data_IF_146254933122
#
_entry.id   IF_146254933122
#
_cell.length_a   1.000
_cell.length_b   1.000
_cell.length_c   1.000
_cell.angle_alpha   90.00
_cell.angle_beta   90.00
_cell.angle_gamma   90.00
#
_symmetry.space_group_name_H-M   'P 1'
#
loop_
_entity.id
_entity.type
_entity.pdbx_description
1 polymer ?
#
# COMPACT_ATOMS: atom_id res chain seq x y z
N UNK A 1 14.80 -39.00 -47.53
CA UNK A 1 13.29 -38.77 -47.71
C UNK A 1 12.60 -39.01 -45.97
N UNK A 2 13.05 -39.98 -44.93
CA UNK A 2 12.62 -40.33 -43.70
C UNK A 2 12.49 -39.20 -42.97
N UNK A 3 13.67 -38.22 -42.62
CA UNK A 3 13.62 -36.67 -41.63
C UNK A 3 13.17 -36.09 -42.06
N UNK A 4 12.27 -35.82 -43.23
CA UNK A 4 11.29 -34.02 -42.97
C UNK A 4 10.16 -34.78 -42.72
N UNK A 5 9.96 -35.75 -42.77
CA UNK A 5 8.44 -36.43 -42.43
C UNK A 5 8.18 -35.91 -40.75
N UNK A 6 9.60 -36.16 -39.72
CA UNK A 6 9.73 -36.48 -38.60
C UNK A 6 9.47 -35.01 -38.21
N UNK A 7 10.00 -33.62 -38.73
CA UNK A 7 9.75 -32.30 -38.18
C UNK A 7 8.34 -31.90 -38.36
N UNK A 8 7.54 -32.32 -38.98
CA UNK A 8 6.12 -31.95 -39.34
C UNK A 8 5.42 -32.94 -38.44
N UNK A 9 5.36 -33.96 -37.99
CA UNK A 9 4.42 -34.68 -36.47
C UNK A 9 4.82 -33.87 -35.01
N UNK A 10 6.18 -33.06 -35.19
CA UNK A 10 5.82 -31.63 -34.18
C UNK A 10 5.00 -30.89 -33.69
N UNK A 11 4.84 -30.30 -35.36
CA UNK A 11 3.17 -29.03 -35.44
C UNK A 11 1.81 -29.66 -35.18
N UNK A 12 1.61 -31.07 -35.59
CA UNK A 12 -0.01 -31.48 -35.55
C UNK A 12 -0.14 -32.12 -33.77
N UNK A 13 0.76 -32.04 -32.58
CA UNK A 13 0.49 -32.24 -31.43
C UNK A 13 -1.46 -31.73 -31.17
N UNK A 14 -2.04 -32.09 -30.61
CA UNK A 14 -2.88 -31.57 -29.83
C UNK A 14 -2.33 -30.34 -29.24
N UNK A 15 -2.44 -29.19 -29.00
CA UNK A 15 -2.77 -28.22 -28.42
C UNK A 15 -3.28 -28.74 -26.77
N UNK A 16 -1.75 -28.80 -25.97
CA UNK A 16 -2.30 -28.93 -24.23
C UNK A 16 -3.68 -28.13 -23.51
N UNK A 17 -4.89 -28.67 -23.63
CA UNK A 17 -5.34 -27.64 -23.25
C UNK A 17 -5.46 -27.62 -21.58
N UNK A 18 -4.71 -26.49 -21.86
CA UNK A 18 -4.55 -26.17 -19.47
C UNK A 18 -5.81 -25.72 -19.72
N UNK A 19 -6.35 -26.25 -18.40
CA UNK A 19 -7.29 -25.88 -17.32
C UNK A 19 -6.93 -24.59 -17.08
N UNK A 20 -7.68 -23.67 -16.98
CA UNK A 20 -7.10 -22.36 -16.71
C UNK A 20 -8.38 -22.25 -15.64
N UNK A 21 -8.28 -22.16 -14.47
CA UNK A 21 -9.22 -22.13 -13.11
C UNK A 21 -9.03 -20.70 -12.75
N UNK A 22 -10.24 -20.14 -13.37
CA UNK A 22 -10.79 -18.75 -12.84
C UNK A 22 -11.48 -18.57 -11.72
N UNK A 23 -10.74 -18.03 -10.75
CA UNK A 23 -11.09 -18.17 -9.32
C UNK A 23 -12.44 -16.93 -9.34
N UNK A 24 -13.49 -17.24 -8.93
CA UNK A 24 -14.85 -16.58 -9.09
C UNK A 24 -15.38 -16.42 -7.62
N UNK A 25 -15.10 -14.94 -7.35
CA UNK A 25 -14.95 -14.39 -5.66
C UNK A 25 -16.76 -14.40 -5.78
N UNK A 26 -17.22 -15.22 -5.09
CA UNK A 26 -18.72 -15.63 -4.85
C UNK A 26 -19.26 -14.61 -3.71
N UNK A 27 -18.07 -14.56 -2.58
CA UNK A 27 -18.52 -13.50 -1.25
C UNK A 27 -17.65 -12.47 -0.90
N UNK A 28 -18.12 -11.38 -0.30
CA UNK A 28 -17.60 -10.36 0.23
C UNK A 28 -16.97 -10.36 1.59
N UNK A 29 -15.64 -10.72 2.38
CA UNK A 29 -16.13 -9.95 3.59
C UNK A 29 -15.62 -8.81 4.44
N UNK A 30 -15.98 -8.57 5.05
CA UNK A 30 -15.70 -7.30 6.04
C UNK A 30 -14.18 -7.56 6.75
N UNK A 31 -13.70 -6.58 6.63
CA UNK A 31 -12.14 -6.38 7.33
C UNK A 31 -12.08 -5.05 7.91
N UNK A 32 -12.71 -5.05 9.28
CA UNK A 32 -12.62 -3.98 9.93
C UNK A 32 -11.14 -3.54 10.41
N UNK A 33 -11.14 -1.88 10.50
CA UNK A 33 -9.76 -1.29 11.47
C UNK A 33 -9.88 -1.49 12.54
N UNK A 34 -10.56 -1.86 13.31
CA UNK A 34 -10.77 -2.06 14.61
C UNK A 34 -10.37 -3.20 15.09
N UNK A 35 -9.49 -4.14 13.62
CA UNK A 35 -9.26 -5.62 13.82
C UNK A 35 -7.73 -5.67 14.26
N UNK A 36 -7.68 -4.16 13.33
CA UNK A 36 -6.06 -3.78 13.88
C UNK A 36 -4.81 -4.22 14.48
N UNK A 37 -4.21 -5.12 14.23
CA UNK A 37 -3.29 -5.73 15.35
C UNK A 37 -2.34 -4.89 16.15
N UNK A 38 -2.18 -4.61 17.07
CA UNK A 38 -1.05 -3.49 17.99
C UNK A 38 0.56 -3.57 17.31
N UNK A 39 0.71 -2.61 16.75
CA UNK A 39 1.96 -2.53 15.97
C UNK A 39 2.94 -2.47 17.49
N UNK A 40 4.13 -3.09 17.51
CA UNK A 40 5.63 -2.76 18.27
C UNK A 40 6.62 -2.27 17.26
N UNK A 41 7.41 -1.16 17.51
CA UNK A 41 8.28 -0.77 16.42
C UNK A 41 9.71 -0.70 16.97
N UNK A 42 10.60 -1.42 17.17
CA UNK A 42 11.99 -1.57 18.31
C UNK A 42 12.27 -0.30 17.74
N UNK A 43 13.37 0.51 18.83
CA UNK A 43 13.93 1.48 19.25
C UNK A 43 14.87 1.81 18.04
N UNK A 44 15.91 0.38 17.87
CA UNK A 44 16.76 -0.30 16.45
C UNK A 44 16.39 0.35 15.02
N UNK A 45 15.03 0.32 14.87
CA UNK A 45 14.13 0.51 13.60
C UNK A 45 14.16 1.85 13.13
N UNK A 46 13.83 2.97 14.47
CA UNK A 46 13.71 4.89 14.21
C UNK A 46 15.52 4.73 14.12
N UNK A 47 16.69 4.77 14.50
CA UNK A 47 17.75 4.35 14.08
C UNK A 47 18.57 4.13 12.91
N UNK A 48 17.64 3.14 12.50
CA UNK A 48 17.71 2.68 10.66
C UNK A 48 17.12 3.06 9.70
N UNK A 49 16.24 4.26 10.15
CA UNK A 49 15.38 5.44 8.53
C UNK A 49 13.76 4.96 9.24
N UNK A 50 13.41 4.14 10.37
CA UNK A 50 12.29 4.44 10.62
C UNK A 50 11.43 5.66 11.38
N UNK A 51 10.38 5.38 11.56
CA UNK A 51 9.73 7.49 12.31
C UNK A 51 8.69 6.89 12.56
N UNK A 52 8.31 8.07 13.78
CA UNK A 52 6.98 8.15 14.47
C UNK A 52 6.40 9.61 14.19
N UNK A 53 4.87 9.04 13.69
CA UNK A 53 4.13 10.53 13.85
C UNK A 53 3.20 10.20 14.75
N UNK A 54 3.16 11.37 15.26
CA UNK A 54 2.10 11.39 16.68
C UNK A 54 2.16 12.73 16.73
N UNK A 55 1.04 13.00 17.45
CA UNK A 55 0.07 14.79 17.96
C UNK A 55 0.20 14.93 19.09
N UNK A 56 -0.30 16.07 19.79
CA UNK A 56 -0.81 16.40 20.90
C UNK A 56 -1.59 15.42 21.81
N UNK A 57 -2.34 14.42 20.87
CA UNK A 57 -3.60 12.99 21.68
C UNK A 57 -2.67 12.45 21.87
N UNK A 58 -1.83 12.05 20.82
CA UNK A 58 -1.08 10.72 21.41
C UNK A 58 -0.22 10.86 22.37
N UNK A 59 0.30 12.26 22.75
CA UNK A 59 0.89 12.24 24.38
C UNK A 59 0.14 12.55 25.32
N UNK A 60 -1.34 12.77 25.43
CA UNK A 60 -2.13 13.39 26.64
C UNK A 60 -3.45 12.29 26.42
N UNK A 61 -3.81 11.64 25.51
CA UNK A 61 -5.02 10.56 25.63
C UNK A 61 -4.49 9.45 24.64
N UNK A 62 -3.60 9.28 24.52
CA UNK A 62 -3.09 7.82 24.11
C UNK A 62 -3.13 6.86 25.62
N UNK A 63 -3.02 5.34 25.05
CA UNK A 63 -2.87 4.66 25.72
C UNK A 63 -1.52 4.55 26.87
N UNK A 64 -1.29 4.30 28.10
CA UNK A 64 -0.26 4.46 28.89
C UNK A 64 1.11 4.06 28.74
N UNK A 65 1.33 3.09 27.90
CA UNK A 65 2.44 2.29 27.19
C UNK A 65 2.90 3.25 26.14
N UNK A 66 2.06 3.83 25.01
CA UNK A 66 2.17 4.50 24.29
C UNK A 66 2.52 6.04 24.70
N UNK A 67 2.18 6.47 25.64
CA UNK A 67 2.75 7.73 26.40
C UNK A 67 4.05 7.72 26.94
N UNK A 68 4.15 6.40 27.82
CA UNK A 68 5.45 6.48 28.12
C UNK A 68 6.56 5.95 27.38
N UNK A 69 6.28 5.68 26.35
CA UNK A 69 7.20 5.48 25.22
C UNK A 69 7.43 6.84 24.40
N UNK A 70 6.70 7.59 23.85
CA UNK A 70 6.59 8.62 23.05
C UNK A 70 7.37 9.33 24.10
N UNK A 71 7.39 10.01 25.32
CA UNK A 71 8.19 10.75 26.45
C UNK A 71 9.39 10.30 26.53
N UNK A 72 10.01 8.98 26.63
CA UNK A 72 10.97 8.15 26.81
C UNK A 72 12.04 8.48 25.13
N UNK A 73 10.76 8.66 24.39
CA UNK A 73 11.90 8.88 23.17
C UNK A 73 11.86 10.11 22.91
N UNK A 74 11.06 11.52 23.43
CA UNK A 74 11.47 12.92 23.27
C UNK A 74 13.06 12.93 24.20
N UNK A 75 12.71 12.62 25.08
CA UNK A 75 14.37 12.90 25.98
C UNK A 75 15.13 12.29 25.15
N UNK A 76 15.35 11.47 24.20
CA UNK A 76 16.52 10.44 23.15
C UNK A 76 16.98 11.79 22.52
N UNK A 77 18.00 12.18 23.18
CA UNK A 77 18.86 12.87 21.82
C UNK A 77 19.91 12.39 20.99
N UNK A 78 19.84 11.11 21.16
CA UNK A 78 20.68 10.51 20.08
C UNK A 78 20.11 9.82 19.24
N UNK A 79 18.67 9.85 18.93
CA UNK A 79 17.73 9.61 17.93
C UNK A 79 17.98 10.44 16.77
N UNK A 80 18.23 10.15 14.96
CA UNK A 80 18.19 10.75 14.00
C UNK A 80 16.77 12.06 14.35
N UNK A 81 16.79 13.29 13.51
CA UNK A 81 15.54 14.43 13.86
C UNK A 81 14.42 13.70 12.76
N UNK A 82 14.44 12.87 11.64
CA UNK A 82 13.48 12.12 10.76
C UNK A 82 12.39 11.17 11.52
N UNK A 83 13.22 10.41 13.02
CA UNK A 83 12.65 9.66 14.21
C UNK A 83 11.14 10.27 14.71
N UNK A 84 11.68 11.37 15.49
CA UNK A 84 10.16 11.58 16.07
C UNK A 84 9.60 12.73 15.02
N UNK A 85 8.38 13.03 14.53
CA UNK A 85 7.66 13.35 13.55
C UNK A 85 6.41 14.13 14.35
N UNK A 86 6.46 15.51 15.07
CA UNK A 86 5.13 15.55 15.62
C UNK A 86 4.42 16.64 15.05
N UNK A 87 3.20 16.20 14.56
CA UNK A 87 2.25 17.07 14.08
C UNK A 87 2.01 18.25 14.72
N UNK A 88 2.22 19.46 14.57
CA UNK A 88 2.16 20.82 14.82
C UNK A 88 0.02 20.86 15.29
N UNK A 89 -0.74 20.57 14.14
CA UNK A 89 -2.12 20.75 13.62
C UNK A 89 -2.87 19.25 13.54
N UNK A 90 -3.18 18.92 14.67
CA UNK A 90 -3.46 17.62 14.60
C UNK A 90 -4.77 17.04 13.94
N UNK A 91 -5.79 18.64 13.88
CA UNK A 91 -6.58 18.70 12.57
C UNK A 91 -6.35 17.87 11.17
N UNK A 92 -5.16 17.95 11.03
CA UNK A 92 -4.48 17.33 9.59
C UNK A 92 -4.40 15.55 10.15
N UNK A 93 -3.97 15.51 11.42
CA UNK A 93 -3.48 13.61 11.79
C UNK A 93 -4.82 12.98 11.17
N UNK A 94 -5.33 13.11 9.67
CA UNK A 94 -6.69 12.04 9.96
C UNK A 94 -6.52 10.95 10.24
N UNK A 95 -5.77 10.24 11.14
CA UNK A 95 -5.74 8.71 11.16
C UNK A 95 -6.62 8.49 12.30
N UNK A 96 -7.63 7.03 12.67
CA UNK A 96 -8.29 6.50 13.74
C UNK A 96 -6.40 5.78 14.56
N UNK A 97 -5.24 5.68 14.48
CA UNK A 97 -4.56 5.63 14.83
C UNK A 97 -4.01 6.17 15.85
N UNK A 98 -3.38 5.88 17.13
CA UNK A 98 -2.59 6.79 18.10
C UNK A 98 -1.90 6.99 17.34
N UNK A 99 -0.80 6.51 17.31
CA UNK A 99 0.45 6.89 15.97
C UNK A 99 0.50 6.01 14.88
N UNK A 100 1.40 7.00 13.70
CA UNK A 100 1.58 5.71 12.54
C UNK A 100 3.46 5.57 12.17
N UNK A 101 3.85 4.44 12.10
CA UNK A 101 5.01 4.06 12.06
C UNK A 101 5.38 3.92 10.53
N UNK A 102 6.21 4.75 9.91
CA UNK A 102 7.19 4.78 8.44
C UNK A 102 7.96 3.92 8.77
N UNK A 103 8.56 2.52 8.10
CA UNK A 103 9.38 1.90 8.15
C UNK A 103 10.67 2.25 7.33
N UNK A 104 10.49 3.66 6.03
CA UNK A 104 11.70 3.84 5.25
C UNK A 104 11.38 5.72 4.75
N UNK A 105 11.79 6.00 3.85
CA UNK A 105 11.90 6.97 3.65
C UNK A 105 11.06 7.31 2.46
N UNK A 106 10.28 6.83 1.39
CA UNK A 106 9.09 6.90 0.78
C UNK A 106 8.06 6.82 1.93
N UNK A 107 7.60 6.19 2.74
CA UNK A 107 6.36 5.75 3.19
C UNK A 107 6.78 7.54 4.09
N UNK A 108 7.99 7.51 4.71
CA UNK A 108 7.27 8.54 5.27
C UNK A 108 7.57 10.18 4.89
N UNK A 109 8.03 10.22 3.80
CA UNK A 109 7.48 11.46 2.86
C UNK A 109 5.84 10.92 2.02
N UNK A 110 5.43 9.87 2.09
CA UNK A 110 4.41 9.77 1.59
C UNK A 110 3.52 10.67 2.82
N UNK A 111 3.55 9.98 4.19
CA UNK A 111 2.68 10.12 5.51
C UNK A 111 2.85 12.23 5.63
N UNK A 112 4.20 12.04 5.36
CA UNK A 112 4.28 13.62 5.43
C UNK A 112 3.29 14.82 4.29
N UNK A 113 3.30 14.04 3.22
CA UNK A 113 2.34 14.92 2.40
C UNK A 113 1.24 14.37 2.47
N UNK A 114 0.39 13.75 3.19
CA UNK A 114 -0.81 13.23 3.64
C UNK A 114 -0.92 14.26 4.93
N UNK A 115 -0.10 14.83 5.68
CA UNK A 115 -0.76 15.42 6.83
C UNK A 115 -0.31 16.77 6.58
N UNK A 116 -0.12 17.47 5.15
CA UNK A 116 -0.32 18.49 4.71
C UNK A 116 -1.37 19.22 4.69
N UNK A 117 -1.81 20.51 5.55
CA UNK A 117 -3.44 21.06 5.26
C UNK A 117 -3.89 20.81 4.47
N UNK A 118 -3.54 21.22 2.94
CA UNK A 118 -4.30 21.53 1.35
C UNK A 118 -4.05 19.34 1.40
N UNK A 119 -3.68 18.14 1.72
CA UNK A 119 -4.20 17.68 1.43
C UNK A 119 -5.29 16.87 2.28
N UNK A 120 -4.71 16.96 3.57
CA UNK A 120 -5.64 17.19 5.08
C UNK A 120 -7.01 17.27 4.75
N UNK A 121 -7.05 18.67 4.00
CA UNK A 121 -8.73 19.37 3.94
C UNK A 121 -9.33 18.66 2.50
N UNK A 122 -8.58 18.03 2.09
CA UNK A 122 -9.56 16.97 0.75
C UNK A 122 -9.65 15.89 1.53
N UNK A 123 -8.87 15.13 2.54
CA UNK A 123 -8.89 13.77 3.00
C UNK A 123 -10.09 13.65 4.06
N UNK A 124 -10.94 12.16 4.05
CA UNK A 124 -11.81 11.89 5.29
C UNK A 124 -10.38 11.67 6.29
N UNK A 125 -10.02 10.78 5.91
CA UNK A 125 -9.79 9.56 6.65
C UNK A 125 -8.70 8.84 6.21
N UNK A 126 -7.41 8.41 6.46
CA UNK A 126 -6.14 7.76 6.40
C UNK A 126 -6.07 6.31 7.27
N UNK A 127 -5.59 5.57 6.89
CA UNK A 127 -4.98 4.57 7.56
C UNK A 127 -3.47 3.72 7.05
N UNK A 128 -2.70 3.54 8.00
CA UNK A 128 -1.82 2.84 7.51
C UNK A 128 -1.82 1.66 7.84
N UNK A 129 -2.00 0.25 6.75
CA UNK A 129 -1.93 -0.94 7.10
C UNK A 129 -0.71 -1.58 7.61
N UNK A 130 -0.99 -2.61 8.61
CA UNK A 130 0.28 -3.28 9.04
C UNK A 130 0.59 -4.55 7.75
N UNK A 131 1.89 -4.79 7.86
CA UNK A 131 2.59 -5.39 6.49
C UNK A 131 2.08 -7.27 6.26
N UNK A 132 1.12 -7.57 7.97
CA UNK A 132 0.37 -8.83 7.94
C UNK A 132 -0.27 -8.81 9.08
N UNK A 133 -1.62 -9.19 8.56
CA UNK A 133 -2.73 -9.77 9.60
C UNK A 133 -3.77 -8.81 9.19
N UNK A 134 -3.67 -7.57 8.23
CA UNK A 134 -4.61 -6.80 8.34
C UNK A 134 -5.37 -6.67 6.66
N UNK A 135 -4.63 -6.82 5.70
CA UNK A 135 -5.42 -6.88 4.41
C UNK A 135 -4.52 -7.81 3.50
N UNK A 136 -4.73 -9.32 3.01
CA UNK A 136 -3.93 -9.97 2.30
C UNK A 136 -4.46 -9.89 0.37
N UNK A 137 -3.33 -9.45 -0.59
CA UNK A 137 -3.62 -9.64 -1.69
C UNK A 137 -2.73 -10.76 -2.14
N UNK A 138 -3.33 -12.06 -2.56
CA UNK A 138 -3.00 -12.97 -3.34
C UNK A 138 -2.15 -12.58 -4.79
N UNK A 139 -1.02 -12.91 -5.52
CA UNK A 139 -0.42 -12.81 -6.49
C UNK A 139 0.03 -14.17 -7.25
N UNK A 140 0.63 -14.12 -8.25
CA UNK A 140 1.09 -15.13 -8.95
C UNK A 140 2.42 -14.33 -10.27
N UNK A 141 3.46 -14.63 -9.81
CA UNK A 141 4.26 -14.44 -11.34
C UNK A 141 5.35 -15.49 -11.79
N UNK A 142 6.15 -15.25 -12.47
CA UNK A 142 7.23 -16.47 -13.29
C UNK A 142 8.23 -15.99 -12.74
N UNK A 143 9.29 -16.36 -12.00
CA UNK A 143 10.78 -16.39 -12.15
C UNK A 143 11.81 -17.65 -12.61
N UNK A 144 11.91 -16.87 -14.08
CA UNK A 144 12.29 -18.01 -14.81
C UNK A 144 11.30 -19.22 -15.75
N UNK A 145 11.55 -20.80 -15.46
CA UNK A 145 10.32 -21.81 -15.40
C UNK A 145 9.17 -21.49 -14.26
N UNK A 146 9.74 -20.95 -13.74
CA UNK A 146 8.65 -21.84 -12.22
C UNK A 146 7.99 -20.75 -11.93
N UNK A 147 6.30 -20.99 -11.92
CA UNK A 147 5.86 -20.15 -11.20
C UNK A 147 5.74 -19.62 -9.40
N UNK A 148 5.57 -18.43 -9.44
CA UNK A 148 6.03 -18.15 -7.90
C UNK A 148 4.64 -18.06 -7.13
N UNK A 149 4.00 -17.88 -6.03
CA UNK A 149 3.22 -17.45 -5.81
C UNK A 149 3.39 -16.48 -4.40
N UNK A 150 2.86 -15.40 -4.33
CA UNK A 150 3.05 -14.98 -3.23
C UNK A 150 1.75 -13.79 -2.38
N UNK A 151 1.82 -13.35 -1.42
CA UNK A 151 0.71 -11.95 -1.21
C UNK A 151 1.20 -10.84 -0.55
N UNK A 152 0.84 -9.39 -0.46
CA UNK A 152 1.04 -8.60 0.09
C UNK A 152 -0.03 -8.24 0.72
N UNK A 153 0.13 -6.62 1.37
CA UNK A 153 -0.86 -5.51 2.30
C UNK A 153 -0.51 -4.68 1.65
N UNK A 154 -1.41 -3.65 0.97
CA UNK A 154 -1.03 -2.23 0.46
C UNK A 154 -0.92 -1.96 1.41
N UNK A 155 -0.04 -0.78 1.43
CA UNK A 155 0.61 0.09 2.96
C UNK A 155 -0.51 0.94 3.46
N UNK A 156 -1.04 1.77 2.70
CA UNK A 156 -2.31 2.87 2.66
C UNK A 156 -4.10 2.47 2.41
N UNK A 157 -4.92 2.81 3.22
CA UNK A 157 -6.36 3.40 3.06
C UNK A 157 -6.61 3.92 3.16
N UNK A 158 -6.73 5.10 1.93
CA UNK A 158 -7.33 6.86 2.24
C UNK A 158 -9.06 6.76 1.71
N UNK A 159 -9.69 7.74 2.74
CA UNK A 159 -10.72 7.56 2.26
C UNK A 159 -11.17 9.30 1.61
N UNK A 160 -12.18 9.64 0.53
CA UNK A 160 -12.22 10.45 0.20
C UNK A 160 -14.07 10.36 -0.65
N UNK A 161 -15.11 11.13 0.68
CA UNK A 161 -16.59 10.58 0.23
C UNK A 161 -16.60 9.25 0.26
N UNK A 162 -17.16 8.51 -0.51
CA UNK A 162 -17.83 7.21 -1.23
C UNK A 162 -16.12 6.68 -1.64
N UNK A 163 -15.19 7.12 -2.00
CA UNK A 163 -13.89 6.77 -2.49
C UNK A 163 -12.85 6.08 -2.00
N UNK A 164 -12.31 4.64 -1.55
CA UNK A 164 -11.47 4.23 -1.46
C UNK A 164 -9.60 4.59 -2.12
N UNK A 165 -8.85 4.75 -1.86
CA UNK A 165 -7.82 5.29 -2.36
C UNK A 165 -6.79 3.45 -1.57
N UNK A 166 -6.50 3.08 -2.20
CA UNK A 166 -5.38 1.93 -2.04
C UNK A 166 -3.99 1.85 -2.41
N UNK A 167 -3.48 2.40 -1.73
CA UNK A 167 -1.68 2.59 -1.81
C UNK A 167 -0.87 1.25 -1.80
N UNK A 168 -0.21 0.97 -2.39
CA UNK A 168 1.63 0.77 -2.40
C UNK A 168 2.49 1.64 -2.38
N UNK A 169 3.43 1.90 -1.91
CA UNK A 169 4.52 2.85 -1.48
C UNK A 169 5.13 1.90 -1.74
N UNK A 170 6.22 2.52 -3.12
CA UNK A 170 7.43 1.74 -3.97
C UNK A 170 8.96 2.78 -3.61
N UNK A 171 9.87 2.59 -4.34
CA UNK A 171 10.70 2.95 -4.64
C UNK A 171 10.75 3.55 -5.77
N UNK A 172 11.45 4.65 -6.43
CA UNK A 172 11.79 4.72 -7.48
C UNK A 172 12.47 3.74 -8.20
N UNK A 173 11.60 3.53 -9.38
CA UNK A 173 12.62 2.57 -10.44
C UNK A 173 12.20 1.21 -9.84
N UNK A 174 11.66 0.69 -9.04
CA UNK A 174 11.33 -0.20 -8.39
C UNK A 174 10.42 -1.19 -9.57
N UNK A 175 10.79 -1.21 -10.78
CA UNK A 175 10.42 -2.18 -11.98
C UNK A 175 10.42 -3.84 -11.98
N UNK A 176 9.76 -4.29 -12.11
CA UNK A 176 10.00 -5.93 -11.91
C UNK A 176 9.02 -6.66 -12.41
N UNK A 177 9.24 -8.30 -12.80
CA UNK A 177 7.59 -9.31 -13.20
C UNK A 177 7.14 -9.29 -11.86
N UNK A 178 7.54 -9.32 -10.81
CA UNK A 178 6.91 -9.05 -9.60
C UNK A 178 6.17 -8.28 -8.90
N UNK A 179 6.60 -7.17 -9.02
CA UNK A 179 5.71 -5.56 -9.34
C UNK A 179 5.00 -5.37 -10.59
N UNK A 180 5.18 -5.96 -11.55
CA UNK A 180 4.27 -5.96 -12.43
C UNK A 180 3.15 -6.98 -12.57
N UNK A 181 3.25 -8.29 -11.75
CA UNK A 181 2.03 -8.94 -11.42
C UNK A 181 1.51 -8.40 -9.98
N UNK A 182 2.49 -8.06 -9.22
CA UNK A 182 1.10 -7.40 -7.82
C UNK A 182 0.67 -6.51 -8.43
N UNK A 183 0.69 -5.29 -9.14
CA UNK A 183 0.03 -4.35 -9.69
C UNK A 183 -1.27 -4.61 -10.39
N UNK A 184 -0.76 -5.88 -11.71
CA UNK A 184 -2.71 -6.45 -12.48
C UNK A 184 -2.89 -7.10 -11.30
N UNK A 185 -2.66 -7.92 -10.42
CA UNK A 185 -3.20 -8.53 -9.44
C UNK A 185 -4.29 -7.84 -8.80
N UNK A 186 -3.82 -6.85 -7.94
CA UNK A 186 -4.47 -5.93 -7.18
C UNK A 186 -5.13 -4.93 -7.82
N UNK A 187 -5.15 -4.59 -9.16
CA UNK A 187 -6.07 -3.77 -10.05
C UNK A 187 -7.65 -4.69 -10.04
N UNK A 188 -7.22 -5.82 -10.55
CA UNK A 188 -8.19 -6.91 -11.24
C UNK A 188 -8.96 -7.12 -9.55
N UNK A 189 -8.49 -7.52 -8.15
CA UNK A 189 -9.04 -7.72 -6.68
C UNK A 189 -9.70 -6.46 -7.10
N UNK A 190 -9.38 -5.38 -6.83
CA UNK A 190 -10.55 -4.42 -6.44
C UNK A 190 -11.26 -4.10 -7.50
N UNK A 191 -11.18 -4.31 -8.99
CA UNK A 191 -12.30 -4.38 -9.85
C UNK A 191 -13.06 -5.51 -9.16
N UNK A 192 -12.69 -6.54 -8.99
CA UNK A 192 -14.34 -7.25 -8.24
C UNK A 192 -14.27 -7.05 -6.87
N UNK A 193 -14.20 -6.36 -6.44
CA UNK A 193 -14.71 -5.72 -5.09
C UNK A 193 -15.67 -4.96 -5.50
N UNK A 194 -15.26 -3.56 -6.78
CA UNK A 194 -16.45 -2.73 -6.72
C UNK A 194 -17.42 -3.60 -8.18
N UNK A 195 -17.17 -4.88 -8.11
CA UNK A 195 -18.43 -4.93 -8.60
C UNK A 195 -19.27 -6.05 -7.90
N UNK A 196 -18.89 -6.23 -6.62
CA UNK A 196 -19.89 -7.11 -5.16
C UNK A 196 -20.42 -6.48 -4.91
N UNK A 197 -19.80 -4.88 -4.84
CA UNK A 197 -20.57 -3.95 -3.50
C UNK A 197 -20.16 -2.71 -4.11
N UNK A 198 -21.66 -1.66 -3.86
CA UNK A 198 -21.76 -0.22 -4.31
C UNK A 198 -21.57 0.77 -3.07
N UNK A 199 -21.29 0.29 -2.29
CA UNK A 199 -21.27 1.15 -1.00
C UNK A 199 -19.77 1.82 -1.40
N UNK A 200 -18.65 1.43 -1.60
CA UNK A 200 -17.69 2.56 -1.74
C UNK A 200 -16.80 1.87 -2.91
N UNK A 201 -15.97 2.84 -3.60
CA UNK A 201 -15.11 2.95 -4.50
C UNK A 201 -13.64 2.32 -4.42
N UNK A 202 -13.20 1.59 -4.68
CA UNK A 202 -11.65 1.07 -4.80
C UNK A 202 -10.71 1.68 -5.75
N UNK A 203 -9.97 2.49 -5.60
CA UNK A 203 -8.69 2.69 -6.58
C UNK A 203 -7.07 2.19 -6.24
N UNK A 204 -6.85 1.31 -6.33
CA UNK A 204 -5.76 0.76 -6.48
C UNK A 204 -4.76 1.73 -7.20
N UNK A 205 -3.41 2.10 -6.24
CA UNK A 205 -1.90 2.99 -7.11
C UNK A 205 -1.10 1.78 -6.59
N UNK A 206 -0.22 1.99 -7.34
CA UNK A 206 1.95 2.14 -6.55
C UNK A 206 2.07 3.63 -6.93
N UNK A 207 2.86 4.16 -5.79
CA UNK A 207 3.25 5.55 -5.91
C UNK A 207 4.77 5.28 -5.31
N UNK A 208 5.82 6.38 -6.22
CA UNK A 208 7.03 6.30 -5.44
C UNK A 208 7.05 7.71 -5.30
N UNK A 209 8.04 8.15 -4.58
CA UNK A 209 8.52 9.33 -4.12
C UNK A 209 8.32 10.26 -5.34
N UNK A 210 9.30 10.03 -6.67
CA UNK A 210 8.99 10.94 -7.81
C UNK A 210 7.81 11.15 -8.36
N UNK A 211 6.40 10.45 -8.02
CA UNK A 211 5.19 10.66 -8.59
C UNK A 211 4.38 11.11 -7.36
N UNK A 212 5.11 11.68 -5.87
CA UNK A 212 4.05 12.41 -5.05
C UNK A 212 3.58 13.51 -5.18
N UNK A 213 4.36 14.83 -5.51
CA UNK A 213 3.66 16.06 -5.76
C UNK A 213 2.18 15.86 -7.13
N UNK A 214 2.84 15.22 -8.45
CA UNK A 214 1.31 15.01 -9.25
C UNK A 214 0.45 14.51 -8.44
N UNK A 215 0.76 13.23 -7.45
CA UNK A 215 -0.49 12.47 -6.87
C UNK A 215 -0.85 13.86 -5.82
N UNK A 216 -0.16 14.42 -4.88
CA UNK A 216 -0.68 15.54 -4.04
C UNK A 216 -1.72 16.47 -4.77
N UNK A 217 -1.37 16.88 -6.02
CA UNK A 217 -1.73 17.64 -7.03
C UNK A 217 -3.64 17.03 -7.53
N UNK A 218 -3.44 15.94 -8.00
CA UNK A 218 -4.13 14.75 -8.35
C UNK A 218 -5.33 14.93 -6.76
N UNK A 219 -5.05 14.76 -6.19
CA UNK A 219 -6.01 14.37 -5.12
C UNK A 219 -6.62 16.13 -4.88
N UNK A 220 -5.86 17.17 -4.76
CA UNK A 220 -6.45 18.73 -4.55
C UNK A 220 -7.45 18.46 -5.99
N UNK A 221 -7.22 18.52 -6.62
CA UNK A 221 -7.77 18.85 -8.16
C UNK A 221 -9.31 17.71 -8.50
N UNK A 222 -9.16 16.45 -7.32
CA UNK A 222 -10.25 15.38 -7.39
C UNK A 222 -10.11 14.48 -8.64
N UNK A 223 -8.85 14.45 -9.31
CA UNK A 223 -8.44 13.91 -10.39
C UNK A 223 -7.51 12.58 -9.99
N UNK A 224 -7.43 12.06 -8.46
CA UNK A 224 -7.31 10.52 -8.06
C UNK A 224 -7.77 9.87 -8.92
N UNK A 225 -8.74 9.10 -8.99
CA UNK A 225 -9.53 8.46 -9.66
C UNK A 225 -8.58 7.98 -10.38
N UNK A 226 -8.15 8.82 -11.68
CA UNK A 226 -7.56 8.33 -12.96
C UNK A 226 -5.84 8.42 -12.97
N UNK A 227 -5.66 8.71 -11.86
CA UNK A 227 -4.08 9.26 -12.12
C UNK A 227 -3.18 8.13 -11.59
N UNK A 228 -2.09 8.02 -12.66
CA UNK A 228 -1.50 6.68 -13.21
C UNK A 228 0.10 7.32 -12.34
N UNK A 229 0.36 7.06 -11.36
CA UNK A 229 1.77 7.36 -11.10
C UNK A 229 3.05 7.14 -12.47
N UNK A 230 4.64 7.71 -12.41
CA UNK A 230 5.25 7.28 -13.12
C UNK A 230 5.59 5.49 -13.10
N UNK A 231 5.90 5.25 -12.15
CA UNK A 231 6.65 3.63 -11.72
C UNK A 231 5.13 2.77 -12.55
N UNK A 232 3.68 2.96 -12.23
CA UNK A 232 2.57 2.44 -12.86
C UNK A 232 2.71 2.58 -14.22
N UNK A 233 3.26 3.17 -15.31
CA UNK A 233 3.34 3.75 -16.65
C UNK A 233 4.46 2.90 -17.16
N UNK A 234 5.53 2.77 -16.25
CA UNK A 234 6.68 2.01 -16.46
C UNK A 234 6.70 0.37 -16.69
N UNK A 235 5.75 0.24 -15.73
CA UNK A 235 5.22 -1.52 -15.32
C UNK A 235 4.14 -1.64 -16.42
N UNK A 236 3.50 -0.98 -16.98
CA UNK A 236 2.41 -1.06 -18.16
C UNK A 236 2.56 -1.88 -19.34
#
# INVERSE_FOLDING_TARGET
RQKILRAFGVIRRPKSKSLRYKIEAENLFTVKTEDINRRSLGIGALRRGGSIFFDDFSLKEGGEEDRNLLKELLEDETLPRYALQRIENTFNFKTPLNMCFSSYGPERKFVKMLIRGEVAGVIDAWIKSLDIGFYSLEYSWRKGEHPKQGSFNPDFFIKIGNDILVIEVKMDRDVSDENKARLKYARAHFDRVNKLQSKYKYYFKFISPESYDLFERALRMGEYRTFRSRLEADLG
#
